data_IF_303905700868
#
_entry.id   IF_303905700868
#
_cell.length_a   1.000
_cell.length_b   1.000
_cell.length_c   1.000
_cell.angle_alpha   90.00
_cell.angle_beta   90.00
_cell.angle_gamma   90.00
#
_symmetry.space_group_name_H-M   'P 1'
#
loop_
_entity.id
_entity.type
_entity.pdbx_description
1 polymer ?
#
# COMPACT_ATOMS: atom_id res chain seq x y z
N UNK A 1 20.18 -8.53 21.44
CA UNK A 1 19.83 -8.40 20.01
C UNK A 1 20.11 -6.88 19.93
N UNK A 2 20.37 -6.38 18.47
CA UNK A 2 20.53 -5.35 17.89
C UNK A 2 19.83 -4.85 17.38
N UNK A 3 19.50 -3.68 17.61
CA UNK A 3 18.40 -2.37 16.31
C UNK A 3 19.56 -1.50 16.02
N UNK A 4 19.10 -1.81 14.36
CA UNK A 4 20.31 -0.38 13.50
C UNK A 4 18.65 0.50 12.46
N UNK A 5 19.28 1.52 12.24
CA UNK A 5 18.68 2.34 11.49
C UNK A 5 19.64 2.32 9.86
N UNK A 6 19.35 2.20 9.37
CA UNK A 6 20.24 2.50 7.99
C UNK A 6 21.52 2.05 7.96
N UNK A 7 21.30 0.93 8.83
CA UNK A 7 22.71 0.21 9.17
C UNK A 7 23.84 0.86 10.20
N UNK A 8 23.08 1.92 11.10
CA UNK A 8 23.81 2.40 11.92
C UNK A 8 22.84 1.79 13.53
N UNK A 9 23.79 1.40 14.62
CA UNK A 9 23.65 0.62 15.45
C UNK A 9 23.12 1.88 16.72
N UNK A 10 21.47 1.90 16.79
CA UNK A 10 20.88 2.50 17.99
C UNK A 10 20.72 2.14 19.35
N UNK A 11 19.96 0.86 18.85
CA UNK A 11 20.41 0.42 20.78
C UNK A 11 20.80 -1.05 20.57
N UNK A 12 21.31 -1.54 21.85
CA UNK A 12 21.48 -3.13 22.05
C UNK A 12 20.47 -3.50 23.11
N UNK A 13 19.63 -4.98 23.25
CA UNK A 13 19.04 -5.21 24.30
C UNK A 13 19.74 -6.38 25.10
N UNK A 14 19.88 -6.78 25.64
CA UNK A 14 20.19 -8.04 26.20
C UNK A 14 19.19 -9.13 26.80
N UNK A 15 18.27 -8.18 27.05
CA UNK A 15 16.92 -9.29 28.00
C UNK A 15 15.47 -8.45 27.39
N UNK A 16 15.05 -9.00 26.98
CA UNK A 16 12.90 -8.42 27.09
C UNK A 16 12.59 -8.21 27.97
N UNK A 17 11.92 -7.31 28.39
CA UNK A 17 10.73 -7.02 29.24
C UNK A 17 9.48 -8.01 28.98
N UNK A 18 8.86 -8.78 29.10
CA UNK A 18 7.77 -9.69 29.02
C UNK A 18 7.52 -10.37 27.34
N UNK A 19 8.70 -10.29 26.88
CA UNK A 19 8.79 -10.69 25.53
C UNK A 19 8.80 -9.58 24.70
N UNK A 20 9.00 -8.13 25.04
CA UNK A 20 9.04 -6.94 24.21
C UNK A 20 9.66 -5.69 24.63
N UNK A 21 10.55 -5.89 23.12
CA UNK A 21 11.50 -4.96 23.27
C UNK A 21 10.84 -3.38 22.76
N UNK A 22 11.46 -2.65 23.50
CA UNK A 22 10.73 -0.97 23.00
C UNK A 22 11.84 0.30 23.06
N UNK A 23 11.95 0.76 22.23
CA UNK A 23 12.59 1.43 22.13
C UNK A 23 12.59 3.24 21.21
N UNK A 24 12.89 4.02 21.24
CA UNK A 24 12.51 5.55 20.97
C UNK A 24 13.27 5.85 20.12
N UNK A 25 12.62 6.17 18.37
CA UNK A 25 13.70 6.73 17.10
C UNK A 25 14.09 8.10 17.75
N UNK A 26 15.77 8.31 16.65
CA UNK A 26 16.57 9.67 17.25
C UNK A 26 15.48 10.51 16.77
N UNK A 27 15.48 11.56 17.21
CA UNK A 27 14.44 13.10 16.80
C UNK A 27 15.46 13.67 15.51
N UNK A 28 16.53 13.21 15.57
CA UNK A 28 17.50 13.41 14.25
C UNK A 28 17.19 12.96 13.32
N UNK A 29 16.31 11.79 13.37
CA UNK A 29 16.21 11.50 11.67
C UNK A 29 15.61 12.01 10.62
N UNK A 30 16.48 12.67 9.57
CA UNK A 30 15.62 12.92 8.31
C UNK A 30 14.54 12.22 7.60
N UNK A 31 13.86 13.48 6.80
CA UNK A 31 13.49 13.23 6.17
C UNK A 31 13.26 11.68 5.15
N UNK A 32 12.46 10.89 4.73
CA UNK A 32 12.81 9.97 3.30
C UNK A 32 12.60 8.11 4.15
N UNK A 33 13.30 7.49 3.66
CA UNK A 33 13.34 6.08 3.88
C UNK A 33 14.18 5.46 4.81
N UNK A 34 13.80 5.00 6.10
CA UNK A 34 14.77 4.29 6.37
C UNK A 34 14.32 2.90 6.99
N UNK A 35 15.97 2.12 6.73
CA UNK A 35 15.34 0.63 7.09
C UNK A 35 16.06 0.25 8.44
N UNK A 36 14.80 -0.13 9.03
CA UNK A 36 15.10 -0.56 10.34
C UNK A 36 15.54 -2.20 10.50
N UNK A 37 16.11 -2.41 11.07
CA UNK A 37 16.81 -4.07 11.18
C UNK A 37 17.09 -4.18 12.67
N UNK A 38 16.35 -5.45 13.20
CA UNK A 38 16.45 -5.92 14.02
C UNK A 38 17.08 -7.41 14.56
N UNK A 39 17.94 -7.43 14.85
CA UNK A 39 18.45 -8.68 15.31
C UNK A 39 18.79 -9.46 16.39
N UNK A 40 18.23 -10.69 16.66
CA UNK A 40 17.88 -10.98 17.51
C UNK A 40 19.23 -12.44 17.55
N UNK A 41 19.50 -12.98 19.37
CA UNK A 41 20.56 -13.99 19.13
C UNK A 41 19.87 -15.11 19.95
N UNK A 42 20.68 -16.49 19.65
CA UNK A 42 19.77 -17.55 20.30
C UNK A 42 20.93 -17.85 21.67
N UNK A 43 20.74 -18.51 22.60
CA UNK A 43 21.56 -19.14 24.01
C UNK A 43 22.96 -19.49 22.83
N UNK A 44 23.13 -20.02 22.15
CA UNK A 44 24.43 -20.42 21.09
C UNK A 44 24.91 -19.60 20.42
N UNK A 45 24.06 -18.04 20.68
CA UNK A 45 24.60 -16.81 20.05
C UNK A 45 24.43 -17.06 18.38
N UNK A 46 23.09 -17.72 17.98
CA UNK A 46 22.97 -17.99 16.44
C UNK A 46 22.09 -16.76 16.61
N UNK A 47 22.31 -15.96 15.64
CA UNK A 47 21.91 -13.97 14.98
C UNK A 47 20.65 -14.92 14.36
N UNK A 48 19.19 -14.46 14.17
CA UNK A 48 18.34 -13.91 13.32
C UNK A 48 17.75 -12.80 13.07
N UNK A 49 17.67 -12.05 11.89
CA UNK A 49 17.22 -10.39 11.30
C UNK A 49 16.17 -10.40 10.72
N UNK A 50 15.19 -8.99 11.27
CA UNK A 50 14.34 -8.72 10.25
C UNK A 50 14.71 -7.74 10.13
N UNK A 51 14.01 -6.82 8.54
CA UNK A 51 14.05 -5.79 8.18
C UNK A 51 12.59 -5.20 8.20
N UNK A 52 12.26 -4.16 8.06
CA UNK A 52 11.44 -3.03 7.84
C UNK A 52 11.77 -2.32 7.24
N UNK A 53 10.99 -1.61 6.13
CA UNK A 53 11.28 0.05 5.56
C UNK A 53 10.37 0.72 6.32
N UNK A 54 10.49 1.77 6.63
CA UNK A 54 9.60 3.23 7.42
C UNK A 54 10.34 4.00 6.38
N UNK A 55 8.79 4.92 6.16
CA UNK A 55 9.32 6.08 5.38
C UNK A 55 8.55 7.40 6.38
N UNK A 56 10.00 8.42 6.76
CA UNK A 56 9.32 9.70 7.61
C UNK A 56 9.16 10.80 6.56
N UNK A 57 8.52 11.45 6.68
CA UNK A 57 8.05 13.17 6.62
C UNK A 57 7.44 13.72 7.33
N UNK A 58 7.24 14.91 6.80
CA UNK A 58 6.33 15.97 7.43
C UNK A 58 5.14 15.09 8.13
N UNK A 59 4.69 15.41 9.01
CA UNK A 59 3.22 15.26 9.06
C UNK A 59 2.10 16.72 8.09
N UNK A 60 1.17 16.05 7.69
CA UNK A 60 0.49 16.97 6.92
C UNK A 60 -0.67 16.29 7.11
N UNK A 61 -1.81 17.59 6.71
CA UNK A 61 -3.52 17.12 6.47
C UNK A 61 -4.12 17.63 5.34
N UNK A 62 -3.28 18.14 4.72
CA UNK A 62 -3.47 18.70 3.59
C UNK A 62 -2.17 18.90 2.31
N UNK A 63 -2.27 19.64 1.04
CA UNK A 63 -1.00 19.73 0.09
C UNK A 63 -0.75 21.16 0.95
N UNK A 64 -1.27 21.75 1.64
CA UNK A 64 -0.91 23.19 1.59
C UNK A 64 -0.26 23.20 2.98
N UNK A 65 -0.09 22.00 3.69
CA UNK A 65 0.78 21.67 4.95
C UNK A 65 2.25 21.51 4.92
N UNK A 66 2.41 21.03 3.00
CA UNK A 66 3.74 20.55 2.86
C UNK A 66 4.64 21.93 2.52
N UNK A 67 5.52 21.88 3.01
CA UNK A 67 6.39 23.25 3.07
C UNK A 67 7.57 23.45 1.87
N UNK A 68 7.65 22.25 1.03
CA UNK A 68 8.55 22.22 -0.17
C UNK A 68 7.37 22.27 -1.15
N UNK A 69 8.33 23.08 -2.21
CA UNK A 69 6.95 23.38 -3.87
C UNK A 69 6.86 21.86 -4.17
N UNK A 70 5.89 21.58 -5.02
CA UNK A 70 5.86 19.85 -5.35
C UNK A 70 5.12 19.04 -4.72
N UNK A 71 5.37 19.30 -3.23
CA UNK A 71 5.04 18.22 -1.99
C UNK A 71 3.16 17.77 -2.82
N UNK A 72 2.89 17.05 -2.20
CA UNK A 72 1.25 16.85 -1.66
C UNK A 72 1.44 15.72 -0.72
N UNK A 73 0.29 16.01 0.20
CA UNK A 73 -0.06 14.91 1.41
C UNK A 73 -0.63 13.99 0.94
N UNK A 74 -0.30 12.59 1.16
CA UNK A 74 -0.39 11.42 1.28
C UNK A 74 -0.80 10.57 2.57
N UNK A 75 -1.80 9.70 2.53
CA UNK A 75 -1.25 9.27 4.54
C UNK A 75 -1.05 9.77 5.52
N UNK A 76 -1.02 11.06 5.48
CA UNK A 76 -0.13 12.00 6.47
C UNK A 76 1.05 12.69 6.49
N UNK A 77 1.83 12.56 5.56
CA UNK A 77 2.70 12.57 5.37
C UNK A 77 3.21 13.18 3.90
N UNK A 78 3.76 14.54 3.84
CA UNK A 78 4.47 15.17 2.31
C UNK A 78 5.44 14.45 1.40
N UNK A 79 4.93 14.44 0.43
CA UNK A 79 5.79 13.20 -0.80
C UNK A 79 6.03 14.02 -1.91
N UNK A 80 7.13 13.85 -2.86
CA UNK A 80 6.53 14.90 -3.87
C UNK A 80 6.22 14.24 -4.57
N UNK A 81 5.51 14.75 -5.13
CA UNK A 81 4.02 15.06 -6.24
C UNK A 81 4.43 14.99 -8.34
N UNK A 82 3.16 14.87 -8.41
CA UNK A 82 3.23 14.30 -10.18
C UNK A 82 3.64 15.96 -10.72
N UNK A 83 5.05 15.82 -10.85
CA UNK A 83 5.91 17.13 -12.18
C UNK A 83 7.09 17.69 -11.50
N UNK A 84 7.69 16.32 -10.16
CA UNK A 84 8.96 16.42 -9.82
C UNK A 84 9.36 15.10 -10.03
N UNK A 85 11.27 15.20 -10.50
CA UNK A 85 11.36 14.41 -11.18
C UNK A 85 11.67 13.23 -9.78
N UNK A 86 11.18 12.05 -10.23
CA UNK A 86 10.87 10.74 -8.81
C UNK A 86 9.89 11.21 -7.90
N UNK A 87 9.01 11.66 -8.33
CA UNK A 87 7.67 12.20 -7.63
C UNK A 87 6.44 10.78 -8.09
N UNK A 88 5.98 10.89 -7.46
CA UNK A 88 4.37 9.99 -7.59
C UNK A 88 4.14 10.28 -8.86
N UNK A 89 3.73 9.46 -9.88
CA UNK A 89 3.99 9.10 -10.93
C UNK A 89 4.35 9.50 -11.66
N UNK A 90 5.81 10.05 -11.14
CA UNK A 90 6.73 10.00 -12.31
C UNK A 90 7.28 9.01 -13.15
N UNK A 91 7.68 8.72 -14.06
CA UNK A 91 8.32 7.56 -15.34
C UNK A 91 9.88 6.81 -14.65
N UNK A 92 9.52 5.91 -14.31
CA UNK A 92 11.11 5.24 -13.21
C UNK A 92 11.48 3.77 -14.14
N UNK A 93 12.37 3.54 -14.15
CA UNK A 93 13.33 2.21 -14.60
C UNK A 93 13.30 1.29 -13.57
N UNK A 94 13.70 1.84 -12.34
CA UNK A 94 14.36 1.26 -11.09
C UNK A 94 13.72 2.10 -9.86
N UNK A 95 13.54 1.38 -8.82
CA UNK A 95 12.80 1.89 -7.39
C UNK A 95 13.85 3.09 -7.07
N UNK A 96 15.20 3.05 -7.50
CA UNK A 96 16.31 4.40 -6.74
C UNK A 96 16.04 5.74 -7.77
N UNK A 97 14.85 5.81 -8.42
CA UNK A 97 14.97 6.77 -9.43
C UNK A 97 13.34 7.73 -9.04
N UNK A 98 12.69 6.69 -8.22
CA UNK A 98 12.11 7.17 -6.83
C UNK A 98 11.99 7.86 -5.81
N UNK A 99 11.61 9.02 -5.43
CA UNK A 99 11.52 9.56 -3.57
C UNK A 99 11.05 8.58 -3.22
N UNK A 100 10.03 7.89 -3.28
CA UNK A 100 8.89 6.69 -2.88
C UNK A 100 10.18 5.43 -2.75
N UNK A 101 11.05 5.95 -3.18
CA UNK A 101 11.86 4.43 -3.51
C UNK A 101 11.55 3.18 -4.23
N UNK A 102 10.15 3.21 -4.54
CA UNK A 102 9.22 1.93 -5.02
C UNK A 102 8.66 2.88 -6.60
N UNK A 103 9.28 1.93 -7.96
CA UNK A 103 8.82 1.76 -9.32
C UNK A 103 8.27 0.63 -9.55
N UNK A 104 6.78 0.64 -9.52
CA UNK A 104 5.70 -0.38 -9.89
C UNK A 104 5.06 -0.25 -11.49
N UNK A 105 4.90 -1.56 -12.26
CA UNK A 105 4.20 -1.70 -13.21
C UNK A 105 2.97 -2.01 -13.03
N UNK A 106 2.19 -1.19 -14.30
CA UNK A 106 0.71 -1.52 -14.91
C UNK A 106 0.79 -3.01 -15.07
N UNK A 107 -0.23 -3.43 -15.52
CA UNK A 107 -0.29 -4.66 -16.42
C UNK A 107 -0.29 -4.52 -17.60
N UNK A 108 0.42 -3.32 -18.43
CA UNK A 108 0.82 -3.19 -19.85
C UNK A 108 2.30 -2.86 -19.35
N UNK A 109 3.16 -2.63 -18.84
CA UNK A 109 4.40 -2.63 -17.99
C UNK A 109 5.00 -1.40 -17.96
N UNK A 110 3.98 -0.22 -18.25
CA UNK A 110 4.34 0.93 -17.79
C UNK A 110 4.65 1.23 -16.37
N UNK A 111 6.11 1.95 -15.94
CA UNK A 111 6.37 2.33 -14.64
C UNK A 111 6.20 3.44 -13.97
N UNK A 112 5.90 3.43 -13.02
CA UNK A 112 6.05 4.89 -12.33
C UNK A 112 6.36 4.85 -10.86
N UNK A 113 6.74 5.93 -10.55
CA UNK A 113 7.37 5.94 -8.66
C UNK A 113 5.64 6.30 -8.37
N UNK A 114 5.38 5.46 -6.92
CA UNK A 114 4.47 5.15 -6.37
C UNK A 114 4.60 5.37 -4.85
N UNK A 115 3.51 5.50 -4.29
CA UNK A 115 3.81 5.91 -3.10
C UNK A 115 2.47 4.81 -1.94
N UNK A 116 2.88 3.80 -1.40
CA UNK A 116 1.98 3.45 -0.33
C UNK A 116 0.55 4.07 -0.22
N UNK A 117 -0.50 3.41 0.04
CA UNK A 117 -1.79 3.95 0.68
C UNK A 117 -2.05 2.97 1.56
N UNK A 118 -3.07 3.01 1.89
CA UNK A 118 -4.23 2.13 2.78
C UNK A 118 -5.50 2.63 1.81
N UNK A 119 -6.00 1.25 0.95
CA UNK A 119 -6.95 0.89 0.54
C UNK A 119 -8.31 1.35 1.22
N UNK A 120 -8.46 1.02 2.38
CA UNK A 120 -9.91 1.25 3.42
C UNK A 120 -9.45 2.82 3.47
N UNK A 121 -8.71 3.79 3.64
CA UNK A 121 -8.68 5.22 4.16
C UNK A 121 -8.75 6.00 2.36
N UNK A 122 -8.16 5.03 1.41
CA UNK A 122 -8.52 5.87 0.27
C UNK A 122 -7.44 7.33 -0.01
N UNK A 123 -6.29 6.77 0.77
CA UNK A 123 -5.34 8.10 0.95
C UNK A 123 -4.13 8.27 0.24
N UNK A 124 -4.63 8.33 -1.13
CA UNK A 124 -4.06 9.00 -2.18
C UNK A 124 -4.80 10.09 -2.30
N UNK A 125 -3.34 11.07 -3.33
CA UNK A 125 -3.71 12.39 -3.45
C UNK A 125 -4.84 12.32 -4.90
N UNK A 126 -5.36 13.84 -5.12
CA UNK A 126 -5.93 13.78 -6.61
C UNK A 126 -5.64 13.33 -7.63
N UNK A 127 -6.19 12.56 -8.51
CA UNK A 127 -5.37 12.41 -9.92
C UNK A 127 -4.94 10.97 -9.73
N UNK A 128 -4.61 10.83 -8.50
CA UNK A 128 -4.73 9.12 -8.33
C UNK A 128 -5.47 8.09 -7.23
N UNK A 129 -5.24 7.18 -7.87
CA UNK A 129 -6.52 5.80 -6.39
C UNK A 129 -5.44 5.30 -5.96
N UNK A 130 -5.63 4.36 -4.80
CA UNK A 130 -5.13 3.03 -4.20
C UNK A 130 -5.50 2.20 -4.89
N UNK A 131 -4.65 1.80 -5.80
CA UNK A 131 -4.85 0.21 -6.42
C UNK A 131 -4.63 -0.61 -5.74
N UNK A 132 -5.22 -1.96 -5.20
CA UNK A 132 -4.98 -3.22 -4.35
C UNK A 132 -3.94 -4.03 -5.68
N UNK A 133 -2.77 -4.55 -5.25
CA UNK A 133 -1.82 -5.08 -5.60
C UNK A 133 -1.62 -7.33 -5.01
N UNK A 134 -2.50 -7.13 -4.50
CA UNK A 134 -2.76 -8.50 -3.65
C UNK A 134 -1.89 -8.37 -2.03
N UNK A 135 -2.20 -7.43 -1.84
CA UNK A 135 -1.54 -6.96 -0.60
C UNK A 135 -2.63 -7.01 1.10
N UNK A 136 -3.69 -7.03 0.64
CA UNK A 136 -5.07 -6.80 1.35
C UNK A 136 -5.30 -5.32 1.72
N UNK A 137 -5.17 -4.52 2.82
CA UNK A 137 -5.63 -3.38 2.91
C UNK A 137 -4.37 -2.19 2.67
N UNK A 138 -2.80 -2.93 2.10
CA UNK A 138 -2.26 -2.08 1.54
C UNK A 138 -2.25 -1.77 -0.15
N UNK A 139 -2.26 -0.65 -0.68
CA UNK A 139 -2.16 -0.41 -1.94
C UNK A 139 -0.97 0.30 -2.40
N UNK A 140 -1.00 0.88 -3.55
CA UNK A 140 -0.23 1.78 -4.24
C UNK A 140 -0.84 3.04 -5.01
N UNK A 141 -0.31 3.85 -4.79
CA UNK A 141 -1.15 5.49 -5.53
C UNK A 141 -0.45 5.64 -6.74
N UNK A 142 -1.81 4.93 -7.53
CA UNK A 142 -1.38 5.35 -9.27
C UNK A 142 -2.00 5.77 -9.97
N UNK A 143 -1.35 6.60 -10.88
CA UNK A 143 -1.69 7.96 -11.47
C UNK A 143 -3.24 7.50 -12.59
N UNK A 144 -4.15 8.51 -12.88
CA UNK A 144 -5.18 7.86 -13.85
C UNK A 144 -6.06 7.23 -14.10
N UNK A 145 -6.43 6.70 -12.82
CA UNK A 145 -7.18 5.47 -12.63
C UNK A 145 -8.78 6.09 -12.30
N UNK A 146 -8.81 6.46 -13.51
CA UNK A 146 -10.41 7.09 -13.79
C UNK A 146 -11.10 5.71 -14.39
N UNK A 147 -11.82 5.01 -13.66
CA UNK A 147 -12.72 3.32 -14.20
C UNK A 147 -11.73 2.73 -14.83
N UNK A 148 -10.81 1.31 -13.62
CA UNK A 148 -10.37 0.22 -14.54
C UNK A 148 -10.06 -0.80 -13.34
N UNK A 149 -11.25 -1.43 -12.70
CA UNK A 149 -11.14 -2.97 -12.21
C UNK A 149 -11.21 -3.11 -10.85
N UNK A 150 -11.98 -2.37 -9.82
CA UNK A 150 -12.04 -2.17 -8.71
C UNK A 150 -13.29 -3.59 -8.29
N UNK A 151 -12.61 -5.18 -8.12
CA UNK A 151 -13.00 -6.25 -7.53
C UNK A 151 -14.15 -5.81 -6.56
N UNK A 152 -15.02 -5.34 -6.10
CA UNK A 152 -15.73 -6.03 -4.96
C UNK A 152 -16.52 -6.94 -4.87
N UNK A 153 -16.06 -8.14 -3.89
CA UNK A 153 -16.50 -9.02 -3.62
C UNK A 153 -16.87 -8.45 -2.21
N UNK A 154 -18.23 -8.34 -2.55
CA UNK A 154 -18.93 -7.50 -1.40
C UNK A 154 -19.95 -9.01 -1.12
N UNK A 155 -19.73 -9.62 0.13
CA UNK A 155 -21.05 -10.57 0.65
C UNK A 155 -22.68 -10.23 0.42
N UNK A 156 -22.97 -10.25 -0.34
CA UNK A 156 -24.63 -10.73 -0.57
C UNK A 156 -25.26 -11.64 0.23
N UNK A 157 -25.50 -11.37 1.46
CA UNK A 157 -26.85 -12.10 2.30
C UNK A 157 -27.76 -11.64 2.00
N UNK A 158 -28.76 -12.31 2.37
CA UNK A 158 -30.20 -12.29 2.45
C UNK A 158 -30.99 -11.27 1.09
N UNK A 159 -31.83 -11.77 0.13
CA UNK A 159 -33.41 -11.87 0.42
C UNK A 159 -33.92 -12.97 -0.72
N UNK A 160 -35.14 -13.28 -0.09
CA UNK A 160 -36.04 -14.17 0.30
C UNK A 160 -36.50 -14.02 -1.60
N UNK A 161 -36.93 -14.91 -2.19
CA UNK A 161 -38.29 -15.21 -2.64
C UNK A 161 -38.98 -16.55 -2.64
N UNK A 162 -39.87 -16.93 -2.25
CA UNK A 162 -41.22 -17.46 -2.20
C UNK A 162 -41.60 -17.82 -3.75
N UNK A 163 -41.08 -19.00 -4.28
CA UNK A 163 -41.98 -19.00 -5.65
C UNK A 163 -42.16 -20.83 -6.09
N UNK A 164 -43.69 -20.50 -5.69
CA UNK A 164 -44.68 -22.18 -5.75
C UNK A 164 -44.21 -22.69 -7.35
N UNK A 165 -43.33 -23.58 -7.53
CA UNK A 165 -44.27 -24.42 -8.93
C UNK A 165 -45.05 -25.69 -8.73
N UNK A 166 -46.41 -24.55 -9.34
CA UNK A 166 -47.20 -25.82 -10.21
C UNK A 166 -46.92 -26.20 -11.83
N UNK A 167 -47.05 -27.55 -11.69
CA UNK A 167 -47.25 -28.40 -12.69
C UNK A 167 -48.86 -27.92 -13.66
N UNK A 168 -48.69 -27.51 -14.48
CA UNK A 168 -49.72 -27.73 -15.61
C UNK A 168 -48.92 -27.66 -17.38
N UNK A 169 -49.31 -29.08 -17.60
CA UNK A 169 -49.28 -29.54 -18.85
C UNK A 169 -50.15 -28.77 -19.80
N UNK A 170 -49.75 -28.80 -20.93
CA UNK A 170 -50.64 -29.73 -22.18
C UNK A 170 -51.06 -29.26 -23.60
N UNK A 171 -49.99 -29.83 -24.32
CA UNK A 171 -50.60 -30.69 -25.82
C UNK A 171 -50.51 -29.22 -26.96
N UNK A 172 -49.78 -29.17 -27.74
CA UNK A 172 -49.30 -30.03 -28.91
C UNK A 172 -50.74 -29.96 -29.84
N UNK A 173 -50.40 -28.96 -31.07
CA UNK A 173 -49.92 -29.74 -32.22
C UNK A 173 -50.12 -28.96 -33.05
N UNK A 174 -49.02 -28.65 -33.71
CA UNK A 174 -48.89 -29.12 -35.83
C UNK A 174 -49.58 -28.32 -36.48
N UNK A 175 -49.59 -27.75 -37.04
CA UNK A 175 -49.60 -27.93 -38.53
C UNK A 175 -48.13 -26.67 -39.53
N UNK A 176 -47.24 -27.60 -39.90
CA UNK A 176 -46.25 -26.88 -40.97
C UNK A 176 -46.88 -26.78 -42.51
N UNK A 177 -46.92 -25.96 -43.30
CA UNK A 177 -46.98 -25.69 -44.80
C UNK A 177 -45.23 -25.46 -45.08
N UNK A 178 -45.40 -26.26 -46.43
CA UNK A 178 -44.33 -26.31 -47.22
C UNK A 178 -43.27 -27.04 -46.80
#
# INVERSE_FOLDING_TARGET
GELRIDGQLIATATTMQQGQFVWNAPATLGQGKHKISVTGYDVANTPATVEINVTLGAACEAADDCLRDGEVCVDGRCVLGDGVQGGLGWACATNMECWSGQCAADAEGEMHCVENCSIAADACPSGFDCIDRGQGDNGVCWPGAESGGGCSSGKGGATGFLLVFGLGAILVTRRRRR
#
